data_IF_057577197558
#
_entry.id   IF_057577197558
#
_cell.length_a   1.000
_cell.length_b   1.000
_cell.length_c   1.000
_cell.angle_alpha   90.00
_cell.angle_beta   90.00
_cell.angle_gamma   90.00
#
_symmetry.space_group_name_H-M   'P 1'
#
loop_
_entity.id
_entity.type
_entity.pdbx_description
1 polymer ?
#
# COMPACT_ATOMS: atom_id res chain seq x y z
N UNK A 1 -13.67 2.16 1.32
CA UNK A 1 -12.44 1.00 1.53
C UNK A 1 -11.36 1.43 2.34
N UNK A 2 -10.65 2.72 2.06
CA UNK A 2 -9.83 3.04 2.92
C UNK A 2 -9.60 2.63 4.17
N UNK A 3 -11.04 3.60 4.37
CA UNK A 3 -10.89 4.10 5.68
C UNK A 3 -11.19 2.73 6.63
N UNK A 4 -11.79 1.66 6.11
CA UNK A 4 -11.94 0.21 6.48
C UNK A 4 -10.62 -0.55 6.93
N UNK A 5 -9.66 -0.49 5.86
CA UNK A 5 -9.09 -0.84 5.56
C UNK A 5 -8.02 -0.98 6.51
N UNK A 6 -7.94 1.00 6.81
CA UNK A 6 -6.89 1.21 7.64
C UNK A 6 -7.35 1.27 9.05
N UNK A 7 -8.75 1.21 10.03
CA UNK A 7 -9.13 0.41 10.67
C UNK A 7 -8.44 -0.69 11.25
N UNK A 8 -9.04 -1.69 10.49
CA UNK A 8 -8.47 -3.31 10.51
C UNK A 8 -6.47 -3.32 10.84
N UNK A 9 -5.87 -2.49 9.99
CA UNK A 9 -4.53 -3.08 10.26
C UNK A 9 -4.16 -2.24 11.52
N UNK A 10 -5.02 -1.26 11.63
CA UNK A 10 -4.26 -0.62 13.07
C UNK A 10 -4.96 -1.39 14.25
N UNK A 11 -5.99 -2.13 14.08
CA UNK A 11 -6.82 -3.10 15.23
C UNK A 11 -5.26 -4.46 15.03
N UNK A 12 -4.81 -4.38 13.90
CA UNK A 12 -4.32 -6.20 13.65
C UNK A 12 -2.70 -5.58 14.46
N UNK A 13 -2.41 -3.79 14.37
CA UNK A 13 -0.80 -3.56 14.72
C UNK A 13 -0.90 -4.10 16.53
N UNK A 14 -2.07 -3.72 17.07
CA UNK A 14 -2.30 -3.72 18.20
C UNK A 14 -2.78 -4.93 18.90
N UNK A 15 -2.43 -6.14 18.04
CA UNK A 15 -2.85 -7.38 18.46
C UNK A 15 -4.12 -8.00 18.38
N UNK A 16 -5.35 -6.80 18.12
CA UNK A 16 -6.43 -7.75 18.27
C UNK A 16 -7.04 -8.78 16.83
N UNK A 17 -7.33 -9.67 16.71
CA UNK A 17 -7.40 -10.91 15.92
C UNK A 17 -8.76 -9.98 15.31
N UNK A 18 -8.81 -9.80 14.48
CA UNK A 18 -10.03 -9.18 13.06
C UNK A 18 -10.10 -10.37 12.69
N UNK A 19 -9.95 -11.43 12.86
CA UNK A 19 -10.75 -12.32 12.35
C UNK A 19 -10.86 -12.96 10.47
N UNK A 20 -11.80 -12.68 10.13
CA UNK A 20 -12.21 -12.62 8.32
C UNK A 20 -12.65 -11.58 8.25
N UNK A 21 -12.05 -10.27 8.84
CA UNK A 21 -12.87 -9.11 8.43
C UNK A 21 -12.20 -8.38 7.64
N UNK A 22 -11.14 -8.62 7.23
CA UNK A 22 -10.29 -8.30 5.69
C UNK A 22 -10.77 -9.00 4.57
N UNK A 23 -11.54 -10.05 4.58
CA UNK A 23 -11.59 -10.84 3.37
C UNK A 23 -12.58 -9.62 2.40
N UNK A 24 -13.45 -9.49 2.91
CA UNK A 24 -14.27 -8.60 2.30
C UNK A 24 -13.72 -7.29 1.50
N UNK A 25 -12.76 -6.74 2.65
CA UNK A 25 -11.90 -5.37 1.81
C UNK A 25 -10.99 -5.91 1.03
N UNK A 26 -10.28 -6.94 1.18
CA UNK A 26 -9.49 -7.40 0.04
C UNK A 26 -10.04 -7.95 -1.17
N UNK A 27 -10.99 -8.19 -1.19
CA UNK A 27 -11.97 -8.45 -2.37
C UNK A 27 -12.47 -7.68 -3.15
N UNK A 28 -12.73 -6.40 -2.38
CA UNK A 28 -13.02 -4.83 -3.15
C UNK A 28 -12.10 -4.50 -3.30
N UNK A 29 -10.61 -4.40 -2.88
CA UNK A 29 -9.38 -4.10 -3.58
C UNK A 29 -8.95 -4.65 -4.53
N UNK A 30 -8.94 -6.08 -5.17
CA UNK A 30 -8.62 -6.65 -6.33
C UNK A 30 -8.97 -5.55 -7.54
N UNK A 31 -10.25 -5.43 -7.24
CA UNK A 31 -10.88 -4.50 -8.51
C UNK A 31 -10.22 -3.38 -9.54
N UNK A 32 -9.42 -3.04 -8.20
CA UNK A 32 -9.16 -1.55 -8.12
C UNK A 32 -6.79 -1.91 -8.44
N UNK A 33 -6.67 -3.26 -8.51
CA UNK A 33 -4.72 -3.53 -8.44
C UNK A 33 -4.51 -2.50 -10.07
N UNK A 34 -4.57 -2.20 -10.68
CA UNK A 34 -4.14 -1.53 -11.94
C UNK A 34 -4.86 0.10 -11.93
N UNK A 35 -5.30 0.70 -11.41
CA UNK A 35 -6.30 1.79 -11.26
C UNK A 35 -5.17 2.55 -11.18
N UNK A 36 -3.82 2.75 -10.44
CA UNK A 36 -2.79 3.74 -10.03
C UNK A 36 -3.08 4.94 -9.51
N UNK A 37 -4.02 5.10 -9.17
CA UNK A 37 -4.70 6.22 -9.12
C UNK A 37 -3.97 7.24 -7.83
N UNK A 38 -3.57 6.41 -6.91
CA UNK A 38 -2.59 7.08 -5.65
C UNK A 38 -1.87 5.92 -4.68
N UNK A 39 -0.41 6.09 -4.54
CA UNK A 39 0.15 5.32 -3.43
C UNK A 39 -0.52 5.48 -2.73
N UNK A 40 -1.52 6.27 -1.69
CA UNK A 40 -2.20 5.96 -0.65
C UNK A 40 -2.99 4.74 -0.74
N UNK A 41 -4.09 4.56 -1.79
CA UNK A 41 -4.91 3.51 -2.10
C UNK A 41 -3.68 2.65 -2.62
N UNK A 42 -2.91 2.16 -3.25
CA UNK A 42 -1.75 1.31 -3.23
C UNK A 42 -1.19 0.38 -2.19
N UNK A 43 -1.14 1.52 -0.97
CA UNK A 43 -0.54 0.91 0.22
C UNK A 43 -1.65 0.33 1.17
N UNK A 44 -3.29 0.77 0.98
CA UNK A 44 -4.23 -0.06 1.18
C UNK A 44 -4.48 -1.43 1.01
N UNK A 45 -4.21 -1.36 -0.14
CA UNK A 45 -4.43 -2.76 -1.20
C UNK A 45 -3.85 -3.37 -0.67
N UNK A 46 -2.48 -3.15 -0.66
CA UNK A 46 -0.63 -3.67 -0.05
C UNK A 46 -1.78 -4.35 1.34
N UNK A 47 -1.81 -3.88 2.58
CA UNK A 47 -1.83 -3.94 3.47
C UNK A 47 -3.22 -4.97 3.88
N UNK A 48 -4.08 -4.74 3.29
CA UNK A 48 -5.51 -5.39 3.60
C UNK A 48 -5.49 -6.46 2.73
N UNK A 49 -4.52 -7.13 1.67
CA UNK A 49 -4.40 -8.17 0.84
C UNK A 49 -4.10 -8.59 1.95
N UNK A 50 -2.70 -8.56 2.41
CA UNK A 50 -1.96 -9.11 3.53
C UNK A 50 -2.71 -9.79 4.82
N UNK A 51 -3.88 -9.32 4.84
CA UNK A 51 -4.64 -9.45 6.12
C UNK A 51 -5.28 -10.43 6.10
N UNK A 52 -5.59 -10.52 4.83
CA UNK A 52 -7.07 -11.81 4.02
C UNK A 52 -6.32 -12.65 4.02
N UNK A 53 -4.55 -12.78 3.67
CA UNK A 53 -3.78 -13.94 3.26
C UNK A 53 -3.71 -13.85 2.29
N UNK A 54 -3.70 -12.96 1.44
CA UNK A 54 -4.55 -13.04 -0.26
C UNK A 54 -2.84 -12.57 -0.72
N UNK A 55 -1.95 -13.40 -0.54
CA UNK A 55 -0.44 -12.91 -1.24
C UNK A 55 -0.27 -13.29 -3.20
N UNK A 56 -1.35 -13.79 -3.29
CA UNK A 56 -1.20 -13.86 -4.98
C UNK A 56 -2.19 -12.06 -5.44
N UNK A 57 -2.83 -11.52 -5.15
CA UNK A 57 -3.20 -10.53 -5.06
C UNK A 57 -2.53 -9.30 -4.53
N UNK A 58 -1.39 -9.33 -3.44
CA UNK A 58 -0.24 -8.57 -3.26
C UNK A 58 0.46 -8.95 -4.28
N UNK A 59 1.31 -9.82 -4.78
CA UNK A 59 1.89 -9.97 -6.14
C UNK A 59 1.61 -9.40 -7.10
N UNK A 60 0.65 -9.89 -7.53
CA UNK A 60 -0.33 -8.93 -8.66
C UNK A 60 -0.33 -7.47 -8.75
N UNK A 61 -0.57 -6.68 -7.76
CA UNK A 61 0.00 -5.98 -7.21
C UNK A 61 1.13 -5.02 -7.95
N UNK A 62 2.10 -5.47 -7.06
CA UNK A 62 3.55 -5.28 -7.49
C UNK A 62 4.00 -5.53 -8.81
N UNK A 63 3.50 -6.62 -9.68
CA UNK A 63 3.91 -6.78 -10.67
C UNK A 63 3.46 -6.09 -11.61
N UNK A 64 1.79 -5.05 -11.37
CA UNK A 64 1.17 -4.15 -12.40
C UNK A 64 1.96 -2.93 -11.97
N UNK A 65 2.52 -2.62 -10.80
CA UNK A 65 3.11 -1.11 -10.80
C UNK A 65 4.73 -1.44 -11.23
N UNK A 66 4.88 -2.42 -11.35
CA UNK A 66 6.70 -2.45 -12.10
C UNK A 66 6.38 -2.37 -13.48
N UNK A 67 4.83 -3.38 -14.53
CA UNK A 67 4.65 -3.05 -15.67
C UNK A 67 4.56 -1.50 -15.84
N UNK A 68 3.64 -1.18 -14.68
CA UNK A 68 3.90 0.91 -15.29
C UNK A 68 4.37 1.70 -15.32
N UNK A 69 5.89 1.78 -13.96
CA UNK A 69 6.85 1.99 -14.67
C UNK A 69 8.15 1.25 -15.61
N UNK A 70 7.28 0.28 -16.27
CA UNK A 70 8.49 0.38 -17.37
C UNK A 70 7.59 0.39 -18.94
N UNK A 71 6.24 1.09 -18.83
CA UNK A 71 5.66 1.61 -19.47
C UNK A 71 5.60 2.63 -20.29
N UNK A 72 5.35 3.15 -21.54
CA UNK A 72 5.60 4.59 -22.20
C UNK A 72 4.96 5.29 -21.88
N UNK A 73 4.02 5.37 -20.57
CA UNK A 73 3.60 6.86 -20.44
C UNK A 73 4.21 7.50 -18.83
N UNK A 74 4.02 8.69 -19.52
CA UNK A 74 5.06 9.92 -18.38
C UNK A 74 4.55 10.43 -17.69
N UNK A 75 5.19 11.07 -16.54
CA UNK A 75 4.34 11.66 -15.46
C UNK A 75 5.15 11.50 -14.27
N UNK A 76 4.38 11.83 -13.15
CA UNK A 76 4.44 12.07 -11.36
C UNK A 76 4.48 11.00 -11.60
N UNK A 77 3.21 10.46 -11.33
CA UNK A 77 2.80 9.02 -10.95
C UNK A 77 3.45 8.14 -11.08
N UNK A 78 4.03 8.05 -12.17
CA UNK A 78 5.40 7.27 -13.01
C UNK A 78 6.39 7.13 -12.02
N UNK A 79 6.95 8.27 -11.71
CA UNK A 79 8.35 8.49 -11.18
C UNK A 79 8.32 8.52 -9.71
N UNK A 80 7.09 8.69 -9.01
CA UNK A 80 6.43 8.37 -7.62
C UNK A 80 6.15 7.33 -7.39
N UNK A 81 5.62 6.10 -8.47
CA UNK A 81 5.12 4.83 -8.14
C UNK A 81 6.64 4.10 -8.12
N UNK A 82 7.70 4.59 -8.72
CA UNK A 82 9.22 3.76 -9.02
C UNK A 82 9.97 3.99 -7.48
N UNK A 83 9.97 5.76 -7.30
CA UNK A 83 10.60 5.59 -6.18
C UNK A 83 9.98 5.41 -4.88
N UNK A 84 8.25 5.83 -4.83
CA UNK A 84 7.89 5.13 -3.23
C UNK A 84 7.16 4.13 -3.20
N UNK A 85 6.33 3.90 -4.56
CA UNK A 85 5.29 3.44 -4.22
C UNK A 85 5.54 1.50 -4.40
N UNK A 86 6.52 0.79 -5.01
CA UNK A 86 7.19 -0.17 -5.28
C UNK A 86 8.11 -0.69 -4.03
N UNK A 87 8.71 0.75 -3.05
CA UNK A 87 9.44 0.30 -2.20
C UNK A 87 8.46 0.04 -1.02
N UNK A 88 7.11 0.84 -0.93
CA UNK A 88 6.09 0.64 0.08
C UNK A 88 5.50 -0.32 0.06
N UNK A 89 5.20 -0.69 -0.95
CA UNK A 89 4.82 -2.07 -0.89
C UNK A 89 5.70 -3.39 -0.45
N UNK A 90 6.95 -3.67 -1.10
CA UNK A 90 8.00 -4.08 -0.95
C UNK A 90 8.35 -4.50 0.73
N UNK A 91 8.37 -3.33 1.36
CA UNK A 91 8.03 -2.99 2.41
C UNK A 91 7.50 -3.51 3.58
N UNK A 92 6.14 -3.03 2.98
CA UNK A 92 5.19 -3.40 3.94
C UNK A 92 4.94 -5.13 4.12
N UNK A 93 5.31 -6.01 3.05
CA UNK A 93 5.19 -6.96 2.57
C UNK A 93 6.38 -8.05 3.60
N UNK A 94 7.68 -7.73 3.72
CA UNK A 94 8.41 -7.58 3.92
C UNK A 94 7.97 -7.59 5.78
N UNK A 95 7.57 -6.91 6.16
CA UNK A 95 7.18 -6.77 7.42
C UNK A 95 5.94 -7.59 7.88
N UNK A 96 4.90 -8.10 6.92
CA UNK A 96 4.09 -8.67 7.12
C UNK A 96 4.59 -10.36 7.19
N UNK A 97 5.89 -10.58 6.76
CA UNK A 97 6.56 -12.10 6.72
C UNK A 97 7.56 -12.14 7.74
N UNK A 98 8.00 -11.11 8.73
CA UNK A 98 8.64 -11.01 9.81
C UNK A 98 10.44 -11.08 9.22
N UNK A 99 9.81 -10.38 7.90
CA UNK A 99 11.60 -9.52 8.04
C UNK A 99 11.82 -8.65 7.77
N UNK A 100 11.74 -7.42 9.31
CA UNK A 100 11.82 -6.62 9.61
C UNK A 100 13.25 -5.93 9.32
N UNK A 101 14.31 -6.27 9.05
CA UNK A 101 15.28 -5.95 8.66
C UNK A 101 15.29 -4.81 7.42
N UNK A 102 14.75 -5.76 6.59
CA UNK A 102 14.34 -5.73 4.96
C UNK A 102 13.03 -4.64 5.08
N UNK A 103 12.34 -4.47 5.96
CA UNK A 103 11.24 -3.65 5.80
C UNK A 103 11.54 -2.75 6.13
N UNK A 104 12.34 -2.17 6.97
CA UNK A 104 13.05 -0.99 7.70
C UNK A 104 14.04 -0.56 6.31
N UNK A 105 14.81 -1.26 6.27
CA UNK A 105 15.88 -0.59 4.95
C UNK A 105 14.60 -0.41 3.29
N UNK A 106 13.24 -1.11 2.97
CA UNK A 106 12.93 -0.34 1.94
C UNK A 106 12.29 0.85 2.87
N UNK A 107 11.69 0.80 4.08
CA UNK A 107 10.58 2.03 4.47
C UNK A 107 11.27 3.37 5.07
N UNK A 108 12.39 3.21 5.20
CA UNK A 108 12.76 4.35 6.72
C UNK A 108 13.74 5.76 5.27
N UNK A 109 13.98 4.93 3.98
CA UNK A 109 14.31 5.47 3.02
C UNK A 109 13.50 6.62 2.28
N UNK A 110 12.19 6.03 2.06
CA UNK A 110 10.90 6.87 2.02
C UNK A 110 9.77 7.55 3.00
N UNK A 111 10.16 7.08 4.04
CA UNK A 111 9.04 7.94 4.58
C UNK A 111 8.97 9.41 4.49
N UNK A 112 9.97 10.48 4.44
CA UNK A 112 9.46 11.58 4.62
C UNK A 112 8.48 11.77 2.74
N UNK A 113 9.15 11.04 2.14
CA UNK A 113 7.71 11.25 0.72
C UNK A 113 6.76 10.63 1.19
N UNK A 114 6.48 9.57 1.52
CA UNK A 114 5.31 9.05 2.08
C UNK A 114 4.34 9.98 2.87
N UNK A 115 4.99 10.80 3.28
CA UNK A 115 3.97 11.90 4.61
C UNK A 115 4.04 12.97 3.59
N UNK A 116 4.60 13.39 2.33
CA UNK A 116 4.61 14.46 1.59
C UNK A 116 3.54 14.30 0.45
N UNK A 117 3.16 12.52 0.50
CA UNK A 117 2.26 12.10 -0.52
C UNK A 117 0.65 12.10 -0.32
N UNK A 118 0.17 12.23 1.11
CA UNK A 118 -1.14 11.91 1.55
C UNK A 118 -1.75 13.54 1.03
N UNK A 119 -2.63 13.51 0.48
CA UNK A 119 -3.15 15.25 0.54
C UNK A 119 -3.55 15.17 1.18
N UNK A 120 -2.76 16.43 2.44
CA UNK A 120 -3.48 16.81 3.40
C UNK A 120 -4.21 17.90 2.73
N UNK A 121 -5.47 17.45 2.73
CA UNK A 121 -6.57 19.36 2.73
C UNK A 121 -5.93 20.09 3.77
N UNK A 122 -5.39 21.19 3.28
CA UNK A 122 -4.75 22.63 3.60
C UNK A 122 -6.50 22.75 4.06
N UNK A 123 -6.80 22.50 5.29
CA UNK A 123 -7.47 23.40 5.98
C UNK A 123 -7.13 24.63 6.02
N UNK A 124 -7.60 25.49 5.48
CA UNK A 124 -7.86 27.40 5.71
C UNK A 124 -8.18 27.38 7.02
N UNK A 125 -7.33 27.76 8.09
CA UNK A 125 -7.96 28.21 9.37
C UNK A 125 -7.82 29.80 8.83
N UNK A 126 -8.82 29.91 8.71
CA UNK A 126 -8.92 31.54 9.43
C UNK A 126 -9.56 31.79 10.28
#
# INVERSE_FOLDING_TARGET
MADGSSLLFRLHLEGVDIGSRADDQAKAWRKHSDDFVSLFYDGHHCFTSLLAGDRAANEKLLDNMREFIAGDRKGWNKEVTAKVGVPLVEGITAFADGDYDKSVDLLQPIMSDVLTMIPVKKKSWN
#
